data_IF_582605563246
#
_entry.id   IF_582605563246
#
_cell.length_a   1.000
_cell.length_b   1.000
_cell.length_c   1.000
_cell.angle_alpha   90.00
_cell.angle_beta   90.00
_cell.angle_gamma   90.00
#
_symmetry.space_group_name_H-M   'P 1'
#
loop_
_entity.id
_entity.type
_entity.pdbx_description
1 polymer ?
#
# COMPACT_ATOMS: atom_id res chain seq x y z
N UNK A 1 -1.03 -16.30 -3.02
CA UNK A 1 -0.94 -17.22 -2.16
C UNK A 1 -1.67 -16.13 -1.24
N UNK A 2 -3.07 -16.98 -0.59
CA UNK A 2 -3.71 -16.09 0.28
C UNK A 2 -2.96 -16.43 1.72
N UNK A 3 -2.56 -15.11 1.83
CA UNK A 3 -1.30 -15.29 3.13
C UNK A 3 -1.95 -15.68 4.64
N UNK A 4 -3.42 -14.84 4.18
CA UNK A 4 -4.15 -15.13 6.11
C UNK A 4 -5.40 -15.05 5.80
N UNK A 5 -6.64 -15.47 6.48
CA UNK A 5 -8.02 -15.09 7.07
C UNK A 5 -8.61 -14.45 8.18
N UNK A 6 -8.48 -13.19 8.10
CA UNK A 6 -8.84 -12.26 9.34
C UNK A 6 -9.96 -12.57 9.73
N UNK A 7 -9.90 -12.51 11.02
CA UNK A 7 -11.46 -13.03 11.74
C UNK A 7 -11.88 -11.40 11.84
N UNK A 8 -13.50 -11.31 12.12
CA UNK A 8 -13.99 -10.10 12.42
C UNK A 8 -13.73 -9.33 13.61
N UNK A 9 -13.40 -9.59 14.30
CA UNK A 9 -12.55 -9.06 15.70
C UNK A 9 -11.09 -8.85 15.71
N UNK A 10 -10.59 -9.14 14.29
CA UNK A 10 -9.31 -8.68 14.11
C UNK A 10 -9.44 -6.76 13.93
N UNK A 11 -8.38 -6.36 14.61
CA UNK A 11 -8.47 -5.07 14.22
C UNK A 11 -8.69 -4.54 13.00
N UNK A 12 -7.76 -4.92 12.20
CA UNK A 12 -8.09 -4.73 10.74
C UNK A 12 -9.25 -4.57 10.19
N UNK A 13 -10.05 -5.68 10.50
CA UNK A 13 -11.60 -6.03 9.96
C UNK A 13 -12.20 -4.88 10.47
N UNK A 14 -12.21 -4.68 12.29
CA UNK A 14 -12.47 -3.51 12.77
C UNK A 14 -12.48 -1.69 11.95
N UNK A 15 -11.13 -2.23 11.38
CA UNK A 15 -11.08 -0.61 10.82
C UNK A 15 -11.76 -0.07 9.82
N UNK A 16 -11.48 -1.57 8.82
CA UNK A 16 -12.30 -1.47 7.77
C UNK A 16 -13.94 -1.28 7.41
N UNK A 17 -14.20 -2.30 8.84
CA UNK A 17 -15.66 -1.79 9.43
C UNK A 17 -16.31 -0.21 9.47
N UNK A 18 -15.23 0.64 10.39
CA UNK A 18 -15.35 1.65 10.66
C UNK A 18 -15.21 2.95 9.49
N UNK A 19 -14.76 2.32 8.51
CA UNK A 19 -14.41 3.48 7.11
C UNK A 19 -16.06 2.91 6.45
N UNK A 20 -16.74 1.87 6.05
CA UNK A 20 -17.23 1.86 5.29
C UNK A 20 -18.44 1.41 6.28
N UNK A 21 -18.68 1.44 7.08
CA UNK A 21 -20.74 1.57 7.96
C UNK A 21 -20.66 2.77 7.32
N UNK A 22 -20.46 4.11 7.19
CA UNK A 22 -21.34 5.59 7.22
C UNK A 22 -21.56 5.22 5.87
N UNK A 23 -21.03 4.66 4.98
CA UNK A 23 -21.37 4.91 3.48
C UNK A 23 -22.21 3.82 3.19
N UNK A 24 -22.71 2.87 3.67
CA UNK A 24 -23.60 1.57 3.59
C UNK A 24 -24.70 1.52 3.90
N UNK A 25 -25.88 1.49 3.64
CA UNK A 25 -27.32 1.47 4.57
C UNK A 25 -27.64 0.34 4.80
N UNK A 26 -27.90 0.14 5.99
CA UNK A 26 -28.02 -0.72 7.22
C UNK A 26 -28.68 -2.02 6.21
N UNK A 27 -29.92 -1.74 5.53
CA UNK A 27 -30.56 -3.10 5.14
C UNK A 27 -29.51 -3.49 3.46
N UNK A 28 -28.54 -2.85 3.33
CA UNK A 28 -27.61 -4.09 1.94
C UNK A 28 -26.66 -4.59 2.50
N UNK A 29 -26.75 -5.09 4.17
CA UNK A 29 -25.68 -5.84 4.91
C UNK A 29 -25.94 -7.17 4.74
N UNK A 30 -25.12 -7.91 4.37
CA UNK A 30 -25.29 -9.48 5.18
C UNK A 30 -25.47 -9.84 6.51
N UNK A 31 -26.49 -10.95 6.33
CA UNK A 31 -26.57 -11.34 8.06
C UNK A 31 -25.68 -11.96 8.73
N UNK A 32 -24.39 -12.29 7.94
CA UNK A 32 -23.07 -12.71 8.39
C UNK A 32 -22.11 -12.07 8.05
N UNK A 33 -20.57 -12.42 8.64
CA UNK A 33 -19.54 -11.83 8.43
C UNK A 33 -19.52 -11.14 6.45
N UNK A 34 -19.30 -9.95 6.66
CA UNK A 34 -18.91 -9.59 5.11
C UNK A 34 -17.68 -9.85 4.48
N UNK A 35 -17.23 -10.94 3.38
CA UNK A 35 -16.09 -11.05 3.56
C UNK A 35 -15.54 -10.34 2.18
N UNK A 36 -14.28 -9.61 2.39
CA UNK A 36 -13.74 -8.39 1.43
C UNK A 36 -12.08 -9.63 1.13
N UNK A 37 -11.78 -9.57 0.15
CA UNK A 37 -10.56 -9.83 -0.45
C UNK A 37 -10.02 -8.65 -0.25
N UNK A 38 -8.55 -8.62 0.14
CA UNK A 38 -7.84 -7.12 0.04
C UNK A 38 -6.34 -7.74 -0.78
N UNK A 39 -5.74 -6.98 -1.67
CA UNK A 39 -4.76 -6.75 -2.24
C UNK A 39 -3.78 -5.05 -2.33
N UNK A 40 -2.89 -5.32 -2.07
CA UNK A 40 -1.77 -4.38 -1.47
C UNK A 40 -1.79 -3.88 -3.63
N UNK A 41 -2.09 -2.21 -3.20
CA UNK A 41 -2.03 -1.30 -4.41
C UNK A 41 -0.44 -1.58 -5.25
N UNK A 42 0.06 -1.04 -6.83
CA UNK A 42 0.95 -1.20 -7.11
C UNK A 42 1.67 0.14 -6.77
N UNK A 43 1.38 0.98 -5.92
CA UNK A 43 1.97 2.09 -5.19
C UNK A 43 2.46 1.85 -3.60
N UNK A 44 1.85 0.78 -3.26
CA UNK A 44 2.30 0.17 -1.77
C UNK A 44 1.37 1.65 -0.84
N UNK A 45 0.77 1.97 -1.40
CA UNK A 45 0.17 3.16 -0.60
C UNK A 45 -1.29 3.32 -0.44
N UNK A 46 -2.22 2.15 -1.15
CA UNK A 46 -3.21 1.87 -0.84
C UNK A 46 -3.75 0.42 -1.33
N UNK A 47 -4.93 -0.27 -0.39
CA UNK A 47 -5.17 -1.30 -0.57
C UNK A 47 -6.60 -1.51 -1.74
N UNK A 48 -6.42 -2.59 -2.53
CA UNK A 48 -7.79 -3.00 -3.77
C UNK A 48 -8.69 -3.79 -2.50
N UNK A 49 -9.81 -3.55 -2.67
CA UNK A 49 -10.68 -4.42 -1.98
C UNK A 49 -11.27 -4.99 -2.80
N UNK A 50 -12.40 -6.02 -2.76
CA UNK A 50 -13.17 -6.96 -3.69
C UNK A 50 -14.07 -7.14 -2.59
N UNK A 51 -15.28 -6.91 -2.53
CA UNK A 51 -16.65 -7.44 -1.16
C UNK A 51 -17.55 -8.41 -2.01
N UNK A 52 -17.84 -9.61 -1.10
CA UNK A 52 -18.79 -10.36 -1.66
C UNK A 52 -19.93 -10.40 -0.69
N UNK A 53 -21.07 -10.26 -0.80
CA UNK A 53 -22.36 -10.55 -0.46
C UNK A 53 -22.93 -8.94 -0.71
N UNK A 54 -22.13 -7.82 -0.59
CA UNK A 54 -22.73 -6.43 -0.80
C UNK A 54 -23.37 -6.43 -2.53
N UNK A 55 -24.97 -5.80 -2.43
CA UNK A 55 -25.35 -5.33 -3.79
C UNK A 55 -23.76 -4.74 -4.51
N UNK A 56 -24.05 -4.88 -5.68
CA UNK A 56 -23.25 -3.80 -6.86
C UNK A 56 -22.53 -2.71 -6.57
N UNK A 57 -23.54 -1.59 -6.49
CA UNK A 57 -23.52 -0.22 -6.26
C UNK A 57 -22.71 -0.15 -4.47
N UNK A 58 -22.67 -0.74 -3.76
CA UNK A 58 -23.46 -0.57 -2.48
C UNK A 58 -21.47 -1.44 -2.66
N UNK A 59 -21.22 -2.02 -2.85
CA UNK A 59 -19.54 -2.77 -3.16
C UNK A 59 -18.88 -1.93 -3.77
N UNK A 60 -19.22 -1.05 -4.52
CA UNK A 60 -18.78 0.25 -5.61
C UNK A 60 -18.60 1.25 -4.66
N UNK A 61 -19.01 1.40 -3.86
CA UNK A 61 -19.13 2.58 -2.90
C UNK A 61 -18.11 1.89 -1.41
N UNK A 62 -17.91 0.96 -1.17
CA UNK A 62 -16.95 0.22 -0.40
C UNK A 62 -15.64 0.14 -0.37
N UNK A 63 -15.44 -0.48 -1.58
CA UNK A 63 -14.17 -0.14 -2.34
C UNK A 63 -13.65 1.22 -2.41
N UNK A 64 -14.47 1.96 -2.92
CA UNK A 64 -14.04 3.71 -3.36
C UNK A 64 -13.37 4.11 -1.79
N UNK A 65 -14.25 3.91 -0.99
CA UNK A 65 -13.93 3.93 0.43
C UNK A 65 -12.97 3.19 1.15
N UNK A 66 -12.81 2.19 0.76
CA UNK A 66 -11.58 1.69 1.42
C UNK A 66 -10.05 2.41 0.72
N UNK A 67 -10.01 2.17 -0.46
CA UNK A 67 -9.12 3.13 -2.07
C UNK A 67 -8.49 4.54 -1.12
N UNK A 68 -9.69 5.29 -0.64
CA UNK A 68 -9.79 6.80 0.09
C UNK A 68 -8.87 6.88 1.37
N UNK A 69 -9.09 5.61 2.50
CA UNK A 69 -8.49 5.45 3.59
C UNK A 69 -6.95 5.21 3.36
N UNK A 70 -6.26 5.05 2.20
CA UNK A 70 -5.25 4.52 1.90
C UNK A 70 -4.23 3.91 2.88
N UNK A 71 -3.42 4.92 3.11
CA UNK A 71 -1.80 4.23 4.15
C UNK A 71 -2.67 3.83 5.50
N UNK A 72 -3.71 4.75 5.97
CA UNK A 72 -4.26 4.16 7.17
C UNK A 72 -4.58 3.03 7.23
N UNK A 73 -5.35 2.18 6.35
CA UNK A 73 -5.89 0.81 6.02
C UNK A 73 -4.48 -0.09 5.99
N UNK A 74 -3.75 0.41 4.69
CA UNK A 74 -2.29 -0.29 4.19
C UNK A 74 -1.34 -0.61 5.85
N UNK A 75 -1.33 0.21 6.60
CA UNK A 75 -0.34 0.38 7.74
C UNK A 75 -1.46 -0.89 8.51
N UNK A 76 -2.39 -0.91 8.81
CA UNK A 76 -3.18 -1.75 9.87
C UNK A 76 -3.27 -2.91 9.16
N UNK A 77 -2.73 -3.38 8.12
CA UNK A 77 -3.19 -4.75 7.19
C UNK A 77 -1.76 -5.43 7.34
N UNK A 78 -1.96 -6.92 7.21
CA UNK A 78 -0.94 -7.85 7.42
C UNK A 78 -0.15 -7.69 6.60
N UNK A 79 -0.48 -6.98 5.18
CA UNK A 79 1.06 -7.30 4.48
C UNK A 79 1.48 -5.26 4.56
N UNK A 80 0.99 -5.12 5.65
CA UNK A 80 2.08 -3.54 5.39
C UNK A 80 3.71 -3.58 5.53
N UNK A 81 4.51 -4.65 5.69
CA UNK A 81 6.02 -4.80 5.06
C UNK A 81 5.85 -4.57 3.66
N UNK A 82 5.16 -5.85 2.99
CA UNK A 82 4.89 -5.70 1.42
C UNK A 82 4.99 -4.67 0.32
N UNK A 83 3.92 -3.54 1.46
CA UNK A 83 3.73 -2.28 1.33
C UNK A 83 4.92 -1.23 1.34
N UNK A 84 5.58 -1.26 2.83
CA UNK A 84 6.63 -0.80 2.94
C UNK A 84 7.82 -0.93 2.12
N UNK A 85 8.02 -1.79 1.88
CA UNK A 85 9.19 -2.31 0.86
C UNK A 85 9.13 -1.71 -0.60
N UNK A 86 7.66 -1.84 -1.37
CA UNK A 86 7.57 -1.06 -2.50
C UNK A 86 7.67 0.29 -2.35
N UNK A 87 7.16 1.01 -0.87
CA UNK A 87 7.70 2.38 -1.09
C UNK A 87 9.14 2.92 -0.74
N UNK A 88 9.90 1.86 -0.39
CA UNK A 88 11.24 2.11 -0.18
C UNK A 88 11.93 2.29 -1.27
N UNK A 89 11.48 1.03 -1.92
CA UNK A 89 11.95 0.60 -3.32
C UNK A 89 12.19 1.95 -4.16
N UNK A 90 10.58 2.50 -4.23
CA UNK A 90 10.18 3.84 -5.01
C UNK A 90 11.09 5.16 -4.43
N UNK A 91 11.17 4.95 -3.47
CA UNK A 91 12.08 6.21 -3.34
C UNK A 91 13.82 5.94 -3.37
N UNK A 92 14.46 5.16 -3.30
CA UNK A 92 15.86 4.91 -3.67
C UNK A 92 15.85 5.52 -5.54
N UNK A 93 14.75 4.61 -5.82
CA UNK A 93 14.83 4.84 -7.46
C UNK A 93 14.82 6.08 -7.45
N UNK A 94 13.93 7.07 -7.39
CA UNK A 94 13.65 8.75 -7.30
C UNK A 94 14.75 9.98 -6.93
N UNK A 95 14.98 9.02 -5.82
CA UNK A 95 16.69 9.72 -5.34
C UNK A 95 17.55 9.42 -6.87
N UNK A 96 17.90 8.16 -7.01
CA UNK A 96 18.71 7.92 -8.70
C UNK A 96 18.43 8.85 -9.34
N UNK A 97 17.20 9.02 -9.82
CA UNK A 97 16.70 9.43 -10.73
C UNK A 97 16.93 11.11 -11.10
N UNK A 98 16.69 11.33 -9.74
CA UNK A 98 17.09 13.53 -9.33
C UNK A 98 18.67 13.33 -9.70
N UNK A 99 19.31 12.04 -9.11
CA UNK A 99 20.80 12.44 -9.28
C UNK A 99 20.92 13.00 -10.23
N UNK A 100 20.34 11.78 -11.39
CA UNK A 100 20.87 11.50 -12.80
C UNK A 100 20.78 12.60 -13.68
N UNK A 101 19.67 13.60 -13.10
CA UNK A 101 18.97 14.53 -14.32
C UNK A 101 20.17 16.19 -14.05
N UNK A 102 20.44 16.40 -13.37
CA UNK A 102 21.42 17.36 -13.01
C UNK A 102 22.85 17.24 -14.11
N UNK A 103 23.25 16.23 -13.45
CA UNK A 103 24.32 14.92 -14.18
C UNK A 103 24.39 15.10 -16.09
N UNK A 104 23.11 15.09 -16.51
CA UNK A 104 22.40 14.97 -17.69
C UNK A 104 23.00 15.79 -18.66
N UNK A 105 22.16 17.34 -17.47
CA UNK A 105 22.19 18.56 -17.76
C UNK A 105 23.82 19.31 -17.80
N UNK A 106 24.80 18.69 -17.27
CA UNK A 106 25.82 19.08 -17.29
C UNK A 106 26.79 18.34 -18.22
N UNK A 107 26.37 17.26 -19.01
CA UNK A 107 27.05 16.62 -20.21
C UNK A 107 27.42 17.70 -21.15
N UNK A 108 26.82 18.85 -21.34
CA UNK A 108 26.94 20.07 -22.85
C UNK A 108 28.16 20.84 -22.09
N UNK A 109 27.90 21.58 -20.81
CA UNK A 109 28.50 22.45 -20.21
C UNK A 109 30.03 21.79 -19.96
N UNK A 110 30.37 20.53 -19.76
CA UNK A 110 31.45 20.06 -19.32
C UNK A 110 32.79 19.38 -20.59
N UNK A 111 32.02 19.83 -21.35
CA UNK A 111 32.98 19.45 -22.87
C UNK A 111 34.45 20.19 -23.03
N UNK A 112 34.25 21.51 -22.38
CA UNK A 112 34.88 22.56 -22.20
C UNK A 112 36.06 22.02 -21.01
N UNK A 113 35.58 20.78 -20.34
CA UNK A 113 36.37 20.77 -19.05
C UNK A 113 37.38 19.54 -19.73
N UNK A 114 38.91 20.31 -18.44
CA UNK A 114 39.84 19.24 -18.91
C UNK A 114 39.62 17.73 -19.05
N UNK A 115 40.23 16.75 -19.45
CA UNK A 115 40.65 15.33 -19.84
C UNK A 115 39.91 14.18 -18.39
N UNK A 116 40.52 14.95 -17.36
CA UNK A 116 40.35 13.81 -16.13
C UNK A 116 39.45 14.63 -15.25
N UNK A 117 38.69 15.88 -15.70
CA UNK A 117 37.65 15.87 -14.94
C UNK A 117 36.37 15.13 -15.76
N UNK A 118 36.78 15.22 -17.18
CA UNK A 118 35.30 14.40 -18.02
C UNK A 118 34.95 12.97 -17.69
N UNK A 119 36.74 12.56 -17.53
CA UNK A 119 36.15 10.96 -16.69
C UNK A 119 35.59 10.97 -15.49
N UNK A 120 36.22 11.57 -15.05
CA UNK A 120 35.44 11.49 -12.95
C UNK A 120 34.02 11.39 -13.82
N UNK A 121 33.33 12.46 -13.94
CA UNK A 121 32.36 12.72 -14.31
C UNK A 121 31.58 11.74 -15.25
N UNK A 122 32.11 11.35 -16.12
CA UNK A 122 31.77 9.80 -16.97
C UNK A 122 31.68 8.83 -15.76
N UNK A 123 32.80 8.37 -15.10
CA UNK A 123 32.55 7.30 -14.05
C UNK A 123 31.15 7.57 -12.83
N UNK A 124 31.19 8.46 -12.40
CA UNK A 124 30.14 9.06 -11.94
C UNK A 124 28.73 9.20 -11.98
N UNK A 125 28.27 9.52 -13.28
CA UNK A 125 27.17 8.86 -14.57
C UNK A 125 27.38 7.65 -14.27
N UNK A 126 28.04 6.64 -14.66
CA UNK A 126 27.67 5.31 -15.36
C UNK A 126 27.36 4.53 -13.91
N UNK A 127 28.00 5.11 -12.74
CA UNK A 127 27.64 4.70 -11.40
C UNK A 127 26.38 4.78 -11.20
N UNK A 128 25.33 6.56 -11.21
CA UNK A 128 24.33 6.68 -10.53
C UNK A 128 23.55 5.73 -11.99
N UNK A 129 23.73 5.40 -13.21
CA UNK A 129 23.10 5.11 -14.05
C UNK A 129 22.59 3.43 -13.42
N UNK A 130 23.90 3.28 -13.58
CA UNK A 130 23.58 1.50 -12.69
C UNK A 130 22.88 0.98 -11.35
N UNK A 131 22.90 2.25 -10.29
CA UNK A 131 22.21 2.50 -9.50
C UNK A 131 21.11 2.66 -9.33
N UNK A 132 20.49 3.60 -10.60
CA UNK A 132 19.23 3.47 -11.12
C UNK A 132 18.76 2.58 -12.05
N UNK A 133 19.34 1.25 -12.20
CA UNK A 133 18.97 0.26 -13.10
C UNK A 133 18.36 -0.63 -11.49
N UNK A 134 19.24 -0.90 -10.93
CA UNK A 134 19.55 -1.59 -9.95
C UNK A 134 17.85 -1.70 -8.77
N UNK A 135 18.38 -0.33 -8.44
CA UNK A 135 16.91 0.44 -7.73
C UNK A 135 15.35 0.07 -8.75
N UNK A 136 15.54 0.19 -10.00
CA UNK A 136 13.93 0.24 -10.84
C UNK A 136 13.89 -1.99 -10.56
N UNK A 137 15.14 -2.33 -11.10
CA UNK A 137 15.04 -3.85 -11.17
C UNK A 137 14.44 -4.29 -9.45
N UNK A 138 14.65 -3.70 -8.16
CA UNK A 138 14.27 -4.09 -6.48
C UNK A 138 12.89 -4.03 -6.40
N UNK A 139 12.41 -2.34 -7.23
CA UNK A 139 11.11 -2.04 -7.05
C UNK A 139 10.02 -2.71 -7.91
N UNK A 140 10.27 -3.44 -9.24
CA UNK A 140 10.39 -4.39 -9.64
C UNK A 140 9.49 -5.95 -9.09
N UNK A 141 10.61 -5.97 -8.35
CA UNK A 141 10.38 -7.36 -7.67
C UNK A 141 9.68 -7.57 -6.43
N UNK A 142 9.46 -5.87 -5.74
CA UNK A 142 9.16 -5.44 -4.79
C UNK A 142 7.20 -5.35 -4.93
N UNK A 143 7.10 -4.85 -6.38
CA UNK A 143 5.88 -4.75 -6.72
C UNK A 143 5.63 -6.58 -7.31
N UNK A 144 6.37 -7.17 -7.19
CA UNK A 144 5.72 -8.82 -7.80
C UNK A 144 5.35 -9.38 -6.70
N UNK A 145 6.27 -9.17 -5.51
CA UNK A 145 5.68 -9.58 -3.79
C UNK A 145 4.81 -8.85 -3.32
N UNK A 146 4.47 -7.83 -3.47
CA UNK A 146 3.26 -7.23 -2.95
C UNK A 146 1.87 -7.14 -3.53
N UNK A 147 1.69 -8.00 -5.16
CA UNK A 147 0.62 -8.60 -5.43
C UNK A 147 0.38 -9.41 -5.08
N UNK A 148 1.30 -10.92 -4.91
CA UNK A 148 0.98 -11.85 -4.69
C UNK A 148 0.44 -12.28 -2.98
N UNK A 149 0.60 -10.98 -2.61
CA UNK A 149 -0.09 -10.81 -0.60
C UNK A 149 -1.20 -10.27 -0.91
N UNK A 150 -2.02 -11.12 -0.77
CA UNK A 150 -3.56 -11.38 -1.33
C UNK A 150 -3.88 -12.10 0.39
N UNK A 151 -5.14 -10.89 0.73
CA UNK A 151 -5.50 -11.61 2.00
C UNK A 151 -6.82 -11.61 2.35
N UNK A 152 -7.50 -12.16 2.85
CA UNK A 152 -9.05 -12.42 3.17
C UNK A 152 -9.05 -11.86 4.57
N UNK A 153 -10.23 -10.96 4.48
CA UNK A 153 -10.69 -10.36 6.07
C UNK A 153 -12.77 -10.75 6.35
N UNK A 154 -12.52 -10.92 7.50
CA UNK A 154 -14.37 -10.81 7.56
C UNK A 154 -14.46 -9.78 8.26
N UNK A 155 -15.57 -8.99 7.61
CA UNK A 155 -15.71 -7.57 8.34
C UNK A 155 -17.28 -8.01 9.17
N UNK A 156 -17.34 -7.40 10.25
CA UNK A 156 -18.31 -7.38 11.16
C UNK A 156 -19.45 -6.82 10.53
N UNK A 157 -20.41 -7.10 10.89
CA UNK A 157 -22.11 -6.71 10.25
C UNK A 157 -22.86 -5.98 11.21
N UNK A 158 -23.22 -5.10 10.72
CA UNK A 158 -24.30 -3.81 11.85
C UNK A 158 -25.38 -4.56 12.56
N UNK A 159 -24.85 -5.15 14.30
CA UNK A 159 -25.74 -6.03 14.77
C UNK A 159 -24.92 -7.33 15.15
N UNK A 160 -23.92 -7.80 14.46
CA UNK A 160 -23.42 -8.90 14.68
C UNK A 160 -22.31 -8.93 15.81
N UNK A 161 -23.00 -9.58 17.31
CA UNK A 161 -21.84 -9.71 18.65
C UNK A 161 -20.57 -10.20 18.70
N UNK A 162 -20.23 -9.43 18.33
CA UNK A 162 -18.67 -9.76 18.53
C UNK A 162 -18.65 -9.95 20.14
N UNK A 163 -18.20 -10.55 20.35
CA UNK A 163 -17.51 -10.85 21.57
C UNK A 163 -16.57 -9.81 21.48
N UNK A 164 -16.46 -9.32 22.84
CA UNK A 164 -15.50 -8.07 22.72
C UNK A 164 -14.55 -8.95 23.73
N UNK A 165 -13.25 -8.99 23.74
CA UNK A 165 -12.12 -9.25 25.14
C UNK A 165 -12.88 -8.06 25.89
N UNK A 166 -12.98 -8.30 26.82
CA UNK A 166 -13.04 -7.18 28.68
C UNK A 166 -11.30 -7.34 28.55
N UNK A 167 -11.05 -6.29 28.51
CA UNK A 167 -9.58 -6.30 29.00
C UNK A 167 -9.12 -4.64 28.37
N UNK A 168 -9.54 -3.95 27.75
CA UNK A 168 -9.07 -2.64 27.75
C UNK A 168 -9.71 -1.56 27.93
N UNK A 169 -9.26 -0.76 29.40
CA UNK A 169 -10.01 0.66 29.59
C UNK A 169 -10.15 1.71 28.57
N UNK A 170 -11.38 1.95 28.31
CA UNK A 170 -11.62 3.45 27.42
C UNK A 170 -11.13 4.78 28.78
N UNK A 171 -10.43 5.31 28.66
CA UNK A 171 -10.40 6.62 29.41
C UNK A 171 -12.09 7.25 29.36
N UNK A 172 -12.16 7.44 30.75
CA UNK A 172 -13.04 8.11 31.13
C UNK A 172 -13.06 9.59 30.42
N UNK A 173 -14.38 9.78 29.52
CA UNK A 173 -14.34 11.51 29.34
C UNK A 173 -14.96 11.84 30.59
N UNK A 174 -13.94 12.70 31.01
CA UNK A 174 -15.14 14.40 31.83
C UNK A 174 -14.54 15.72 30.78
#
# INVERSE_FOLDING_TARGET
MIAEILPPDSSFSRAVYTEIRPAIPRGQWPMDALRATFMVAPDGLSLQASFEGLPGPAAAIATQVVARAKVNLVLASPVAYLAGSVVRARRWRDTFLYALLPVLFAIPLMAPLGETVMRLTMGLFALDALALILSHGALMQARGRAIEGRFIALIPTPGLRIKVPVGTPLHPQG
#
